data_IF_475209708350
#
_entry.id   IF_475209708350
#
_cell.length_a   1.000
_cell.length_b   1.000
_cell.length_c   1.000
_cell.angle_alpha   90.00
_cell.angle_beta   90.00
_cell.angle_gamma   90.00
#
_symmetry.space_group_name_H-M   'P 1'
#
loop_
_entity.id
_entity.type
_entity.pdbx_description
1 polymer ?
#
# COMPACT_ATOMS: atom_id res chain seq x y z
N UNK A 1 15.68 -12.70 81.33
CA UNK A 1 17.18 -12.79 80.59
C UNK A 1 17.08 -13.61 79.38
N UNK A 2 17.07 -12.74 78.48
CA UNK A 2 17.63 -12.84 76.80
C UNK A 2 16.08 -13.66 76.16
N UNK A 3 15.50 -13.11 75.23
CA UNK A 3 14.76 -13.72 73.82
C UNK A 3 15.96 -14.10 72.85
N UNK A 4 16.28 -15.41 72.40
CA UNK A 4 16.46 -15.16 71.26
C UNK A 4 15.51 -16.34 70.00
N UNK A 5 15.32 -15.19 68.91
CA UNK A 5 14.85 -15.71 67.76
C UNK A 5 15.99 -16.13 66.80
N UNK A 6 15.02 -17.47 66.24
CA UNK A 6 15.65 -17.34 65.02
C UNK A 6 14.67 -17.97 63.90
N UNK A 7 14.41 -17.39 62.68
CA UNK A 7 13.89 -17.07 61.91
C UNK A 7 13.82 -18.15 60.62
N UNK A 8 12.58 -18.38 60.74
CA UNK A 8 12.14 -19.53 59.47
C UNK A 8 12.65 -18.42 58.23
N UNK A 9 13.55 -19.40 57.62
CA UNK A 9 13.66 -18.80 55.74
C UNK A 9 12.79 -19.44 55.07
N UNK A 10 11.34 -18.66 54.64
CA UNK A 10 10.58 -19.32 53.66
C UNK A 10 11.56 -18.31 52.22
N UNK A 11 12.09 -19.17 51.18
CA UNK A 11 11.99 -18.88 50.43
C UNK A 11 11.17 -19.00 49.17
N UNK A 12 10.78 -18.03 48.58
CA UNK A 12 9.72 -17.79 47.89
C UNK A 12 10.89 -17.63 46.58
N UNK A 13 10.11 -18.40 46.25
CA UNK A 13 10.11 -18.48 44.25
C UNK A 13 9.43 -17.57 43.77
N UNK A 14 9.92 -16.52 43.32
CA UNK A 14 9.14 -15.50 42.52
C UNK A 14 9.08 -16.21 41.32
N UNK A 15 8.06 -16.74 40.26
CA UNK A 15 7.68 -17.13 39.27
C UNK A 15 7.21 -15.82 38.44
N UNK A 16 8.96 -15.51 37.53
CA UNK A 16 8.31 -14.45 36.70
C UNK A 16 7.53 -14.89 35.31
N UNK A 17 6.28 -14.29 35.52
CA UNK A 17 5.06 -14.49 34.48
C UNK A 17 6.19 -13.67 33.14
N UNK A 18 7.09 -13.62 32.37
CA UNK A 18 7.41 -13.31 31.55
C UNK A 18 5.90 -13.91 30.05
N UNK A 19 5.42 -12.45 30.24
CA UNK A 19 4.71 -11.61 29.50
C UNK A 19 5.06 -12.12 27.89
N UNK A 20 4.40 -13.02 27.29
CA UNK A 20 4.79 -13.57 26.24
C UNK A 20 3.99 -12.71 25.23
N UNK A 21 4.35 -11.66 24.52
CA UNK A 21 3.80 -10.95 23.59
C UNK A 21 3.53 -11.81 22.81
N UNK A 22 2.23 -12.45 22.21
CA UNK A 22 1.70 -13.19 21.21
C UNK A 22 1.66 -12.65 20.04
N UNK A 23 3.17 -12.08 19.05
CA UNK A 23 3.30 -12.05 18.20
C UNK A 23 1.98 -12.46 16.99
N UNK A 24 1.05 -12.10 16.59
CA UNK A 24 0.20 -12.64 15.74
C UNK A 24 0.89 -11.76 14.35
N UNK A 25 1.48 -13.46 13.53
CA UNK A 25 1.82 -13.20 12.33
C UNK A 25 0.98 -13.62 11.39
N UNK A 26 -0.33 -12.52 10.87
CA UNK A 26 -1.25 -12.96 9.96
C UNK A 26 -0.43 -14.01 8.80
N UNK A 27 -0.98 -14.91 8.53
CA UNK A 27 -0.82 -15.93 7.60
C UNK A 27 -1.22 -15.27 6.32
N UNK A 28 -0.33 -14.79 5.53
CA UNK A 28 -0.22 -14.40 4.04
C UNK A 28 -1.04 -15.63 3.23
N UNK A 29 -1.76 -15.25 2.70
CA UNK A 29 -2.35 -16.43 2.15
C UNK A 29 -1.43 -16.14 0.52
N UNK A 30 -0.46 -17.13 -0.01
CA UNK A 30 0.22 -17.65 -0.86
C UNK A 30 -0.02 -18.21 -1.96
N UNK A 31 -1.11 -19.23 -2.13
CA UNK A 31 -1.56 -19.95 -2.39
C UNK A 31 -1.44 -19.89 -4.06
N UNK A 32 -1.61 -18.75 -4.47
CA UNK A 32 -1.96 -18.25 -6.01
C UNK A 32 -0.95 -17.26 -6.26
N UNK A 33 0.68 -17.39 -6.46
CA UNK A 33 1.21 -16.19 -7.12
C UNK A 33 1.04 -15.94 -8.53
N UNK A 34 1.53 -14.60 -8.88
CA UNK A 34 1.73 -14.74 -10.61
C UNK A 34 2.92 -15.83 -10.78
N UNK A 35 2.84 -16.27 -12.40
CA UNK A 35 4.05 -16.92 -12.43
C UNK A 35 4.85 -15.59 -13.10
N UNK A 36 4.66 -14.67 -13.25
CA UNK A 36 5.94 -13.34 -13.81
C UNK A 36 6.66 -13.13 -12.99
N UNK A 37 7.85 -12.06 -13.06
CA UNK A 37 8.76 -11.85 -12.33
C UNK A 37 8.26 -9.86 -12.99
N UNK A 38 7.89 -8.91 -11.92
CA UNK A 38 7.46 -7.92 -11.90
C UNK A 38 9.00 -7.02 -11.81
N UNK A 39 9.37 -5.99 -12.51
CA UNK A 39 10.28 -4.98 -12.41
C UNK A 39 9.99 -3.92 -11.38
N UNK A 40 10.89 -3.29 -10.61
CA UNK A 40 10.17 -2.54 -9.98
C UNK A 40 10.65 -1.19 -10.78
N UNK A 41 9.69 -0.34 -10.85
CA UNK A 41 10.07 0.92 -11.27
C UNK A 41 11.32 1.92 -10.32
N UNK A 42 12.05 2.80 -11.18
CA UNK A 42 13.15 3.61 -10.99
C UNK A 42 12.89 4.50 -11.70
N UNK A 43 13.72 5.60 -10.76
CA UNK A 43 14.15 7.31 -11.54
C UNK A 43 13.01 7.90 -11.94
N UNK A 44 11.73 7.37 -11.08
CA UNK A 44 10.49 8.44 -10.94
C UNK A 44 10.34 9.62 -10.15
N UNK A 45 11.01 10.69 -9.91
CA UNK A 45 10.30 12.12 -9.04
C UNK A 45 9.49 11.90 -8.64
N UNK A 46 8.90 12.15 -7.93
CA UNK A 46 7.45 12.14 -7.13
C UNK A 46 6.35 10.66 -7.19
N UNK A 47 6.94 9.56 -7.86
CA UNK A 47 6.47 8.42 -7.31
C UNK A 47 5.47 8.27 -6.28
N UNK A 48 4.36 8.20 -5.99
CA UNK A 48 3.71 7.69 -5.17
C UNK A 48 3.76 6.50 -4.46
N UNK A 49 3.11 6.00 -5.92
CA UNK A 49 2.83 3.93 -5.82
C UNK A 49 2.83 3.62 -7.38
N UNK A 50 2.85 2.23 -7.49
CA UNK A 50 2.68 1.75 -9.15
C UNK A 50 1.80 0.91 -8.60
N UNK A 51 1.10 0.24 -9.83
CA UNK A 51 0.06 -0.97 -9.94
C UNK A 51 0.84 -1.86 -10.96
N UNK A 52 1.19 -3.00 -10.69
CA UNK A 52 0.76 -4.38 -11.29
C UNK A 52 -0.01 -4.92 -11.69
N UNK A 53 0.17 -6.12 -12.46
CA UNK A 53 -1.06 -6.65 -13.02
C UNK A 53 -0.70 -8.23 -13.53
N UNK A 54 -1.72 -9.04 -13.93
CA UNK A 54 -1.11 -10.03 -14.94
C UNK A 54 -2.34 -9.52 -16.51
N UNK A 55 -1.94 -9.93 -17.92
CA UNK A 55 -0.63 -10.96 -17.63
C UNK A 55 0.30 -10.36 -18.06
N UNK A 56 0.93 -9.20 -18.11
CA UNK A 56 2.57 -9.00 -18.49
C UNK A 56 3.03 -7.58 -17.22
N UNK A 57 4.13 -7.46 -17.75
CA UNK A 57 4.85 -6.89 -16.91
C UNK A 57 4.99 -5.07 -16.62
N UNK A 58 4.04 -4.70 -17.54
CA UNK A 58 4.10 -3.41 -18.10
C UNK A 58 3.33 -2.71 -16.52
N UNK A 59 3.74 -1.85 -16.57
CA UNK A 59 3.08 -1.02 -14.88
C UNK A 59 2.52 0.14 -14.81
N UNK A 60 1.62 0.48 -14.68
CA UNK A 60 1.28 1.95 -14.26
C UNK A 60 1.72 2.87 -13.13
N UNK A 61 2.32 3.62 -13.03
CA UNK A 61 2.74 4.74 -12.12
C UNK A 61 1.80 5.95 -11.89
N UNK A 62 1.50 5.60 -10.23
CA UNK A 62 0.79 6.86 -10.34
C UNK A 62 1.79 8.30 -9.32
N UNK A 63 1.93 9.25 -9.76
CA UNK A 63 2.88 10.14 -9.54
C UNK A 63 1.98 11.25 -9.01
N UNK A 64 2.94 12.15 -8.51
CA UNK A 64 2.30 13.50 -7.56
C UNK A 64 2.20 14.23 -8.99
N UNK A 65 0.84 15.04 -8.85
CA UNK A 65 0.90 16.14 -10.25
C UNK A 65 1.65 17.14 -9.32
N UNK A 66 2.55 18.47 -9.89
CA UNK A 66 3.14 19.11 -9.39
C UNK A 66 3.59 20.49 -10.40
N UNK A 67 3.29 21.73 -9.96
CA UNK A 67 4.08 22.65 -10.74
C UNK A 67 5.61 22.70 -10.53
N UNK A 68 5.84 23.63 -11.38
CA UNK A 68 7.33 24.04 -11.29
C UNK A 68 7.62 24.69 -10.00
N UNK A 69 6.85 24.76 -8.79
CA UNK A 69 7.15 25.44 -7.28
C UNK A 69 6.96 24.37 -6.90
N UNK A 70 6.52 23.52 -7.31
CA UNK A 70 6.26 21.99 -6.04
C UNK A 70 4.89 21.91 -5.88
N UNK A 71 3.95 23.06 -5.79
CA UNK A 71 2.58 23.25 -6.14
C UNK A 71 1.69 22.18 -6.35
N UNK A 72 1.10 20.91 -5.75
CA UNK A 72 0.07 20.23 -6.30
C UNK A 72 -1.36 20.82 -7.07
N UNK A 73 -1.10 20.14 -8.48
CA UNK A 73 -2.79 20.70 -9.13
C UNK A 73 -3.19 19.85 -7.97
N UNK A 74 -4.36 21.02 -7.73
CA UNK A 74 -5.57 20.58 -6.64
C UNK A 74 -6.93 19.89 -7.90
N UNK A 75 -6.87 20.04 -9.14
CA UNK A 75 -8.18 19.33 -9.95
C UNK A 75 -7.24 18.23 -10.31
N UNK A 76 -6.35 18.23 -10.71
CA UNK A 76 -5.86 16.91 -11.06
C UNK A 76 -4.16 16.66 -9.60
N UNK A 77 -4.48 16.17 -9.05
CA UNK A 77 -3.22 15.95 -8.09
C UNK A 77 -2.25 14.37 -8.36
N UNK A 78 -2.69 13.87 -9.04
CA UNK A 78 -2.23 12.47 -9.75
C UNK A 78 -2.16 12.22 -11.15
N UNK A 79 -0.88 11.68 -11.68
CA UNK A 79 -0.70 11.81 -12.63
C UNK A 79 -0.50 10.30 -13.13
N UNK A 80 -1.25 9.74 -14.30
CA UNK A 80 -1.40 7.69 -14.39
C UNK A 80 -0.98 7.78 -15.37
N UNK A 81 0.21 6.66 -15.83
CA UNK A 81 0.65 6.84 -16.87
C UNK A 81 1.32 5.14 -16.92
N UNK A 82 1.58 4.68 -18.14
CA UNK A 82 2.24 3.05 -18.20
C UNK A 82 3.83 3.70 -18.39
N UNK A 83 4.11 2.61 -18.01
CA UNK A 83 5.65 1.99 -18.04
C UNK A 83 5.69 0.55 -18.56
N UNK A 84 5.84 0.49 -20.18
CA UNK A 84 5.66 -0.70 -21.13
C UNK A 84 7.25 -0.77 -21.22
N UNK A 85 8.16 -2.20 -20.11
CA UNK A 85 8.73 -2.88 -20.25
C UNK A 85 8.56 -3.47 -21.17
N UNK A 86 7.98 -3.75 -21.81
CA UNK A 86 8.17 -4.46 -23.26
C UNK A 86 8.18 -3.80 -24.16
N UNK A 87 8.46 -2.88 -24.20
CA UNK A 87 8.37 -1.44 -25.11
C UNK A 87 10.03 -0.83 -24.74
N UNK A 88 10.53 -1.26 -24.88
CA UNK A 88 11.89 -0.24 -23.86
C UNK A 88 11.79 0.55 -23.12
N UNK A 89 10.45 0.05 -21.80
CA UNK A 89 10.52 0.92 -20.94
C UNK A 89 9.93 2.45 -20.92
N UNK A 90 8.81 2.64 -22.09
CA UNK A 90 8.46 3.49 -22.77
C UNK A 90 7.56 4.61 -22.18
N UNK A 91 7.89 5.22 -21.56
CA UNK A 91 6.60 6.13 -20.94
C UNK A 91 5.23 6.68 -22.07
N UNK A 92 4.25 5.50 -21.47
CA UNK A 92 3.18 5.69 -22.06
C UNK A 92 1.72 6.49 -21.65
N UNK A 93 0.82 7.27 -22.00
CA UNK A 93 -0.11 7.51 -21.25
C UNK A 93 -1.35 6.93 -21.35
N UNK A 94 -2.29 6.41 -20.58
CA UNK A 94 -3.78 6.36 -20.93
C UNK A 94 -4.59 6.70 -21.75
N UNK A 95 -5.02 5.86 -22.21
CA UNK A 95 -5.85 6.09 -23.69
C UNK A 95 -7.34 5.70 -23.03
N UNK A 96 -8.06 6.98 -23.48
CA UNK A 96 -9.63 7.65 -22.42
C UNK A 96 -10.24 6.53 -22.40
N UNK A 97 -10.49 5.51 -22.89
CA UNK A 97 -11.14 4.38 -22.24
C UNK A 97 -10.52 3.44 -20.75
N UNK A 98 -9.15 3.34 -20.63
CA UNK A 98 -8.63 3.09 -19.44
C UNK A 98 -8.58 3.85 -18.47
N UNK A 99 -8.38 5.19 -18.98
CA UNK A 99 -8.56 6.26 -18.10
C UNK A 99 -9.94 6.50 -17.47
N UNK A 100 -11.44 6.38 -18.32
CA UNK A 100 -12.74 6.52 -17.67
C UNK A 100 -13.01 5.25 -16.86
N UNK A 101 -12.64 4.24 -17.26
CA UNK A 101 -13.01 2.65 -16.83
C UNK A 101 -11.87 1.95 -16.26
N UNK A 102 -10.91 2.02 -16.34
CA UNK A 102 -10.04 1.00 -15.55
C UNK A 102 -9.05 1.74 -14.72
N UNK A 103 -8.12 2.18 -14.93
CA UNK A 103 -6.85 2.70 -14.30
C UNK A 103 -6.52 4.34 -14.07
N UNK A 104 -7.46 5.40 -14.13
CA UNK A 104 -8.01 6.45 -13.78
C UNK A 104 -8.47 6.86 -12.66
N UNK A 105 -7.78 7.39 -11.87
CA UNK A 105 -7.87 8.08 -10.58
C UNK A 105 -8.81 10.03 -10.30
N UNK A 106 -10.21 9.15 -10.02
CA UNK A 106 -11.19 10.18 -9.32
C UNK A 106 -10.29 11.18 -8.20
N UNK A 107 -10.25 12.23 -8.00
CA UNK A 107 -10.08 12.90 -6.86
C UNK A 107 -10.97 13.97 -6.35
N UNK A 108 -10.70 14.19 -4.90
CA UNK A 108 -11.55 15.08 -4.23
C UNK A 108 -10.72 15.69 -3.09
N UNK A 109 -10.45 16.87 -3.33
CA UNK A 109 -10.43 17.57 -2.06
C UNK A 109 -10.54 17.48 -0.69
N UNK A 110 -9.86 17.16 0.04
CA UNK A 110 -10.77 17.04 1.76
C UNK A 110 -10.55 17.73 2.83
N UNK A 111 -9.67 18.92 2.36
CA UNK A 111 -8.99 19.49 3.62
C UNK A 111 -7.44 20.50 2.47
N UNK A 112 -6.55 21.08 3.45
CA UNK A 112 -5.20 21.58 2.69
C UNK A 112 -4.24 20.34 2.80
N UNK A 113 -4.22 19.85 1.20
CA UNK A 113 -3.05 19.07 1.00
C UNK A 113 -3.27 17.69 1.37
N UNK A 114 -4.93 17.17 0.70
CA UNK A 114 -5.39 16.26 1.35
C UNK A 114 -6.18 16.12 0.52
N UNK A 115 -6.08 15.04 -0.08
CA UNK A 115 -7.24 14.35 -1.06
C UNK A 115 -7.94 13.26 -0.81
N UNK A 116 -9.20 12.79 -1.29
CA UNK A 116 -9.21 11.41 -1.47
C UNK A 116 -9.24 10.82 -2.69
N UNK A 117 -8.80 9.58 -2.76
CA UNK A 117 -8.40 9.27 -4.25
C UNK A 117 -9.31 7.76 -4.89
N UNK A 118 -10.05 7.79 -6.09
CA UNK A 118 -11.08 6.30 -5.64
C UNK A 118 -9.88 6.08 -7.49
N UNK A 119 -9.74 4.40 -7.31
CA UNK A 119 -9.97 4.03 -8.75
C UNK A 119 -11.22 3.74 -9.64
N UNK A 120 -11.10 4.43 -10.83
CA UNK A 120 -12.81 4.14 -11.62
C UNK A 120 -13.31 3.08 -11.94
N UNK A 121 -12.33 2.03 -11.38
CA UNK A 121 -12.60 0.64 -11.50
C UNK A 121 -13.05 0.11 -10.07
N UNK A 122 -12.98 0.83 -8.98
CA UNK A 122 -12.70 0.20 -7.80
C UNK A 122 -13.09 1.12 -6.81
N UNK A 123 -14.50 1.87 -6.62
CA UNK A 123 -15.03 2.84 -5.61
C UNK A 123 -14.88 2.76 -4.25
N UNK A 124 -15.27 1.34 -4.09
CA UNK A 124 -15.26 0.59 -2.54
C UNK A 124 -14.31 0.83 -2.05
N UNK A 125 -12.90 1.18 -2.39
CA UNK A 125 -11.43 1.45 -1.56
C UNK A 125 -10.97 2.63 -1.91
N UNK A 126 -11.51 3.47 -0.78
CA UNK A 126 -10.96 5.04 -0.62
C UNK A 126 -9.22 5.24 -0.07
N UNK A 127 -8.34 6.00 -0.96
CA UNK A 127 -7.60 5.92 -1.13
C UNK A 127 -7.02 7.28 -0.98
N UNK A 128 -5.94 7.66 0.22
CA UNK A 128 -6.05 9.42 0.60
C UNK A 128 -4.59 9.72 0.83
N UNK A 129 -4.47 11.17 -0.41
CA UNK A 129 -2.97 11.71 -0.81
C UNK A 129 -3.05 12.92 0.53
N UNK A 130 -2.00 12.62 1.08
CA UNK A 130 -1.57 13.46 2.51
C UNK A 130 0.01 13.83 2.57
N UNK A 131 0.26 15.00 2.41
CA UNK A 131 1.25 15.44 2.93
C UNK A 131 2.22 15.18 4.38
N UNK A 132 2.73 14.02 4.48
CA UNK A 132 3.27 13.95 5.78
C UNK A 132 4.01 15.44 6.66
N UNK A 133 3.63 15.31 7.72
CA UNK A 133 4.45 16.10 8.59
C UNK A 133 5.87 15.77 8.97
N UNK A 134 6.21 14.12 8.53
CA UNK A 134 7.31 13.83 9.04
C UNK A 134 8.61 14.51 7.99
N UNK A 135 8.05 14.06 6.74
CA UNK A 135 9.01 13.98 5.80
C UNK A 135 8.73 15.23 5.15
N UNK A 136 7.93 15.84 5.32
CA UNK A 136 7.34 17.20 4.36
C UNK A 136 6.89 16.78 2.84
N UNK A 137 6.83 15.58 2.11
CA UNK A 137 6.49 14.70 1.29
C UNK A 137 4.71 13.92 1.07
N UNK A 138 4.69 14.01 -0.25
CA UNK A 138 3.07 13.56 -0.17
C UNK A 138 3.56 11.81 -0.41
N UNK A 139 2.29 11.34 0.35
CA UNK A 139 1.92 9.63 0.34
C UNK A 139 1.05 9.48 0.09
N UNK A 140 0.43 8.13 -0.38
CA UNK A 140 -0.92 8.07 -0.79
C UNK A 140 -1.10 6.75 0.97
N UNK A 141 -2.20 6.57 1.39
CA UNK A 141 -2.78 5.53 2.23
C UNK A 141 -3.81 5.04 2.12
N UNK A 142 -4.12 3.88 2.41
CA UNK A 142 -4.95 2.86 2.46
C UNK A 142 -5.58 2.75 3.44
N UNK A 143 -6.85 2.39 3.76
CA UNK A 143 -7.21 1.08 5.09
C UNK A 143 -7.65 -0.13 4.72
N UNK A 144 -6.95 -1.24 4.75
CA UNK A 144 -7.30 -2.63 4.62
C UNK A 144 -7.23 -3.61 6.10
N UNK A 145 -7.98 -4.40 6.19
CA UNK A 145 -8.24 -5.10 7.48
C UNK A 145 -7.78 -4.56 8.61
N UNK A 146 -8.16 -3.28 8.87
CA UNK A 146 -8.10 -2.36 10.11
C UNK A 146 -6.63 -1.64 9.99
N UNK A 147 -5.68 -2.19 9.32
CA UNK A 147 -4.28 -1.16 9.14
C UNK A 147 -4.36 -0.25 7.98
N UNK A 148 -3.58 0.74 8.48
CA UNK A 148 -3.35 1.89 7.45
C UNK A 148 -2.03 1.93 7.17
N UNK A 149 -2.10 1.90 5.55
CA UNK A 149 -0.68 1.43 4.90
C UNK A 149 -0.75 2.50 3.84
N UNK A 150 0.58 3.29 4.50
CA UNK A 150 1.60 3.93 3.03
C UNK A 150 1.95 2.81 1.77
N UNK A 151 0.93 3.30 0.68
CA UNK A 151 1.12 2.46 -0.47
C UNK A 151 2.42 2.37 -0.63
N UNK A 152 3.15 1.21 -0.92
CA UNK A 152 4.20 1.03 -2.22
C UNK A 152 3.93 0.29 -3.39
N UNK A 153 3.50 -0.28 -3.58
CA UNK A 153 2.82 -1.07 -4.75
C UNK A 153 1.35 -1.80 -4.42
N UNK A 154 0.55 -1.52 -5.80
CA UNK A 154 -0.45 -2.81 -6.07
C UNK A 154 -0.55 -3.35 -7.04
N UNK A 155 -0.98 -4.81 -6.10
CA UNK A 155 -0.88 -5.87 -7.59
C UNK A 155 -2.04 -6.70 -7.63
N UNK A 156 -2.58 -6.75 -9.10
CA UNK A 156 -3.50 -7.68 -9.31
C UNK A 156 -3.19 -8.88 -9.77
N UNK A 157 -3.54 -9.90 -8.88
CA UNK A 157 -3.71 -10.96 -9.45
C UNK A 157 -4.62 -11.19 -10.77
N UNK A 158 -4.82 -11.95 -12.07
CA UNK A 158 -5.60 -11.54 -12.78
C UNK A 158 -5.42 -12.95 -13.56
N UNK A 159 -6.51 -13.98 -13.43
CA UNK A 159 -6.30 -15.17 -14.42
C UNK A 159 -8.12 -15.43 -15.11
N UNK A 160 -7.25 -15.20 -16.82
CA UNK A 160 -8.63 -15.32 -17.04
C UNK A 160 -9.50 -13.73 -17.59
N UNK A 161 -10.57 -14.41 -17.82
CA UNK A 161 -11.37 -12.90 -18.09
C UNK A 161 -11.42 -12.32 -19.28
N UNK A 162 -12.59 -11.53 -19.49
CA UNK A 162 -12.09 -10.47 -21.16
C UNK A 162 -11.17 -9.38 -20.60
N UNK A 163 -11.04 -8.86 -21.87
CA UNK A 163 -10.37 -7.63 -22.26
C UNK A 163 -11.17 -6.72 -21.01
N UNK A 164 -12.43 -6.85 -21.36
CA UNK A 164 -13.27 -5.73 -20.35
C UNK A 164 -13.59 -5.61 -19.00
N UNK A 165 -13.62 -7.69 -18.32
CA UNK A 165 -14.00 -7.97 -17.25
C UNK A 165 -12.79 -8.81 -17.19
N UNK A 166 -11.64 -8.47 -16.72
CA UNK A 166 -10.93 -9.41 -15.43
C UNK A 166 -11.41 -10.08 -14.87
N UNK A 167 -10.93 -11.69 -14.73
CA UNK A 167 -11.00 -12.39 -13.20
C UNK A 167 -9.89 -11.91 -12.56
N UNK A 168 -10.28 -11.02 -11.67
CA UNK A 168 -9.20 -10.73 -10.51
C UNK A 168 -9.71 -11.65 -9.93
N UNK A 169 -8.53 -12.38 -9.13
CA UNK A 169 -8.62 -13.32 -7.91
C UNK A 169 -7.87 -12.80 -6.51
N UNK A 170 -7.07 -11.67 -6.49
CA UNK A 170 -7.04 -10.73 -5.38
C UNK A 170 -6.28 -9.64 -5.97
N UNK A 171 -6.64 -8.73 -5.00
CA UNK A 171 -5.50 -6.94 -5.02
C UNK A 171 -4.77 -7.44 -3.63
N UNK A 172 -3.38 -7.14 -3.87
CA UNK A 172 -2.01 -7.18 -3.21
C UNK A 172 -1.81 -5.80 -3.09
N UNK A 173 -1.58 -5.40 -1.82
CA UNK A 173 -1.12 -4.10 -1.25
C UNK A 173 0.40 -4.27 -0.44
N UNK A 174 1.15 -3.94 -0.87
CA UNK A 174 2.22 -3.66 -0.32
C UNK A 174 3.07 -2.28 0.20
N UNK A 175 3.13 -2.04 1.25
CA UNK A 175 4.15 -0.44 2.27
C UNK A 175 4.05 -0.70 3.26
N UNK A 176 4.28 0.28 4.02
CA UNK A 176 4.52 0.57 5.83
C UNK A 176 3.43 0.77 6.39
N UNK A 177 3.49 0.12 7.31
CA UNK A 177 1.98 -0.01 7.92
C UNK A 177 2.72 1.25 8.99
N UNK A 178 1.67 2.26 9.32
CA UNK A 178 1.75 3.64 9.90
C UNK A 178 1.62 3.44 11.48
N UNK A 179 1.30 2.43 11.99
CA UNK A 179 1.25 1.97 13.52
C UNK A 179 2.97 1.84 14.03
N UNK A 180 3.53 0.62 13.02
CA UNK A 180 4.91 0.54 13.74
C UNK A 180 6.04 0.37 12.66
N UNK A 181 5.44 1.21 11.52
CA UNK A 181 6.27 1.56 10.26
C UNK A 181 7.40 0.11 9.92
N UNK A 182 6.67 -1.37 10.08
CA UNK A 182 7.01 -2.58 9.48
C UNK A 182 6.31 -2.47 8.18
N UNK A 183 7.27 -3.12 7.36
CA UNK A 183 6.64 -3.62 5.48
C UNK A 183 5.68 -4.56 5.97
N UNK A 184 4.56 -4.27 5.31
CA UNK A 184 3.57 -5.00 5.27
C UNK A 184 3.02 -5.64 3.76
N UNK A 185 2.66 -6.53 3.64
CA UNK A 185 1.28 -6.62 2.49
C UNK A 185 0.29 -7.69 2.85
N UNK A 186 -1.06 -7.08 2.37
CA UNK A 186 -2.49 -7.31 2.29
C UNK A 186 -2.82 -7.71 1.20
N UNK A 187 -3.65 -8.70 1.27
CA UNK A 187 -5.02 -9.51 0.23
C UNK A 187 -6.25 -9.28 0.56
N UNK A 188 -7.05 -8.58 -0.65
CA UNK A 188 -8.25 -8.67 -0.85
C UNK A 188 -8.74 -9.40 -1.90
N UNK A 189 -9.74 -10.33 -1.71
CA UNK A 189 -10.42 -10.87 -2.30
C UNK A 189 -11.18 -10.41 -2.97
N UNK A 190 -11.63 -10.06 -4.51
CA UNK A 190 -12.70 -9.57 -5.30
C UNK A 190 -13.59 -11.05 -5.61
#
# INVERSE_FOLDING_TARGET
MKVLSFRLFFLSAAIALGSFATAFSQTQDQSNPSPLKFPVPKGISNQLFYLQRDPNTNTIICELNTDAKGQVNKDEPILVYWIRYDENSEKKELGYVQRKFAYGINSKAIGKDQYELRFVSHKKLPMYLVKSEEDKKYHVYVTVNNKKIQIERIFLRIEGGSFWLPNVKYVEIKGVNTSNNAVITERIKI
#
